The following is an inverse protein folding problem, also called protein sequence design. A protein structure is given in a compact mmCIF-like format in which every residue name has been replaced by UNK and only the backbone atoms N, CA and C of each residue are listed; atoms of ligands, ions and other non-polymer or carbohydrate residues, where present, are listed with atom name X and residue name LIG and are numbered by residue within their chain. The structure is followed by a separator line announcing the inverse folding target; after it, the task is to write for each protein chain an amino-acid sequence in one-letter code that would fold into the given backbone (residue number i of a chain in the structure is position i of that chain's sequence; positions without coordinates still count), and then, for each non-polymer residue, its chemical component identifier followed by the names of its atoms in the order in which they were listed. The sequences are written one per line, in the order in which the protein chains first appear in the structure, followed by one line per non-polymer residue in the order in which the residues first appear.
data_IF_632538551801
#
_entry.id   IF_632538551801
#
_cell.length_a   1.000
_cell.length_b   1.000
_cell.length_c   1.000
_cell.angle_alpha   90.00
_cell.angle_beta   90.00
_cell.angle_gamma   90.00
#
_symmetry.space_group_name_H-M   'P 1'
#
loop_
_entity.id
_entity.type
_entity.pdbx_description
1 polymer ?
#
# COMPACT_ATOMS: atom_id res chain seq x y z
N UNK A 1 -26.47 -13.19 3.65
CA UNK A 1 -25.82 -11.92 3.07
C UNK A 1 -24.21 -11.85 2.98
N UNK A 2 -24.20 -12.26 2.14
CA UNK A 2 -22.36 -11.93 1.85
C UNK A 2 -22.42 -10.74 1.03
N UNK A 3 -22.33 -9.66 2.00
CA UNK A 3 -21.55 -8.35 1.24
C UNK A 3 -20.24 -8.02 0.83
N UNK A 4 -20.39 -8.71 -0.37
CA UNK A 4 -18.88 -8.46 -0.93
C UNK A 4 -19.02 -6.83 -0.83
N UNK A 5 -18.41 -6.44 -0.17
CA UNK A 5 -18.06 -4.95 -0.79
C UNK A 5 -16.76 -4.84 -1.68
N UNK A 6 -16.96 -4.12 -2.71
CA UNK A 6 -15.93 -4.32 -3.10
C UNK A 6 -15.04 -3.17 -2.84
N UNK A 7 -14.22 -3.45 -1.80
CA UNK A 7 -13.37 -2.32 -1.34
C UNK A 7 -12.45 -1.76 -2.33
N UNK A 8 -13.08 -0.77 -2.86
CA UNK A 8 -12.22 0.18 -4.25
C UNK A 8 -10.72 0.62 -3.23
N UNK A 9 -9.88 -0.17 -4.29
CA UNK A 9 -8.51 0.34 -3.92
C UNK A 9 -8.13 1.51 -3.99
N UNK A 10 -6.91 1.57 -2.64
CA UNK A 10 -6.59 3.01 -2.07
C UNK A 10 -5.80 3.70 -3.12
N UNK A 11 -6.68 4.38 -3.65
CA UNK A 11 -5.59 5.56 -4.94
C UNK A 11 -5.19 6.40 -4.12
N UNK A 12 -3.87 7.42 -4.77
CA UNK A 12 -3.11 8.35 -4.27
C UNK A 12 -4.33 9.16 -3.46
N UNK A 13 -5.40 9.91 -3.61
CA UNK A 13 -6.03 10.41 -3.21
C UNK A 13 -6.77 9.79 -2.14
N UNK A 14 -7.20 8.68 -2.08
CA UNK A 14 -7.66 8.40 -0.42
C UNK A 14 -6.25 7.94 0.31
N UNK A 15 -4.88 7.73 -0.12
CA UNK A 15 -4.14 8.02 1.11
C UNK A 15 -3.60 9.36 1.17
N UNK A 16 -3.89 10.13 0.92
CA UNK A 16 -3.43 11.68 0.76
C UNK A 16 -4.35 12.33 1.85
N UNK A 17 -5.76 11.59 1.62
CA UNK A 17 -6.65 12.03 3.28
C UNK A 17 -6.06 11.26 4.32
N UNK A 18 -5.65 9.88 4.20
CA UNK A 18 -5.61 8.97 5.08
C UNK A 18 -4.19 9.47 6.03
N UNK A 19 -3.39 9.62 4.94
CA UNK A 19 -1.66 10.72 5.92
C UNK A 19 -2.10 12.08 6.31
N UNK A 20 -2.53 12.58 5.67
CA UNK A 20 -3.09 13.96 6.85
C UNK A 20 -4.24 13.63 7.76
N UNK A 21 -5.41 12.69 7.91
CA UNK A 21 -5.68 11.92 9.59
C UNK A 21 -5.17 11.62 10.34
N UNK A 22 -3.88 10.47 10.31
CA UNK A 22 -3.53 9.80 10.93
C UNK A 22 -2.14 10.43 11.17
N UNK A 23 -1.43 10.97 10.23
CA UNK A 23 -0.06 11.60 10.78
C UNK A 23 0.10 13.29 10.72
N UNK A 24 -1.30 14.00 10.00
CA UNK A 24 -1.48 15.61 10.07
C UNK A 24 -0.02 15.84 9.00
N UNK A 25 -0.19 15.10 8.01
CA UNK A 25 0.72 15.71 6.98
C UNK A 25 -0.14 15.96 5.49
N UNK A 26 0.22 17.15 4.51
CA UNK A 26 -0.31 17.05 2.94
C UNK A 26 0.64 16.72 2.48
N UNK A 27 2.04 16.99 2.74
CA UNK A 27 2.86 16.57 1.52
C UNK A 27 4.25 15.98 2.16
N UNK A 28 5.22 15.26 1.17
CA UNK A 28 6.05 14.23 2.07
C UNK A 28 6.88 14.01 0.71
N UNK A 29 8.39 13.88 0.79
CA UNK A 29 8.78 13.44 0.11
C UNK A 29 8.90 12.17 -1.01
N UNK A 30 8.22 11.17 0.69
CA UNK A 30 7.95 9.92 -0.09
C UNK A 30 6.99 10.11 -0.60
N UNK A 31 5.70 10.96 -0.68
CA UNK A 31 4.90 10.44 -1.64
C UNK A 31 4.67 10.37 -2.90
N UNK A 32 5.58 10.88 -4.04
CA UNK A 32 5.95 10.11 -5.22
C UNK A 32 5.83 9.02 -5.16
N UNK A 33 7.23 8.47 -4.49
CA UNK A 33 7.57 6.95 -4.17
C UNK A 33 5.83 6.16 -4.02
N UNK A 34 5.04 6.67 -2.79
CA UNK A 34 4.00 5.91 -2.63
C UNK A 34 2.89 5.74 -3.92
N UNK A 35 2.87 6.90 -4.32
CA UNK A 35 1.94 7.11 -5.68
C UNK A 35 2.17 6.00 -6.48
N UNK A 36 3.47 6.04 -7.30
CA UNK A 36 3.79 5.29 -8.10
C UNK A 36 4.09 3.75 -8.02
N UNK A 37 3.92 3.50 -6.12
CA UNK A 37 3.70 2.11 -5.85
C UNK A 37 2.23 1.55 -6.14
N UNK A 38 1.15 2.44 -5.32
CA UNK A 38 -0.06 2.39 -5.85
C UNK A 38 -0.90 2.50 -6.91
N UNK A 39 -0.30 3.10 -8.05
CA UNK A 39 -0.58 3.00 -9.19
C UNK A 39 -0.44 1.43 -9.90
N UNK A 40 0.50 0.81 -9.30
CA UNK A 40 1.07 -0.77 -9.86
C UNK A 40 0.39 -1.75 -9.34
N UNK A 41 0.21 -1.60 -7.94
CA UNK A 41 -0.88 -2.26 -7.02
C UNK A 41 -1.81 -2.17 -6.27
N UNK A 42 -2.62 -3.15 -6.04
CA UNK A 42 -3.85 -3.23 -5.67
C UNK A 42 -3.99 -3.39 -3.89
N UNK A 43 -3.88 -2.15 -2.95
CA UNK A 43 -3.82 -2.25 -1.98
C UNK A 43 -5.34 -1.64 -1.26
N UNK A 44 -6.04 -2.34 0.07
CA UNK A 44 -7.01 -1.31 0.32
C UNK A 44 -6.84 -0.06 1.07
N UNK A 45 -7.63 0.48 1.17
CA UNK A 45 -7.59 1.79 2.12
C UNK A 45 -7.44 1.35 3.70
N UNK A 46 -7.78 0.35 3.68
CA UNK A 46 -7.71 -0.42 5.43
C UNK A 46 -6.30 -0.96 5.48
N UNK A 47 -6.00 -1.28 4.96
CA UNK A 47 -4.50 -2.05 4.58
C UNK A 47 -3.46 -0.86 4.61
N UNK A 48 -3.87 0.69 3.90
CA UNK A 48 -2.84 1.71 3.59
C UNK A 48 -2.92 2.36 5.37
N UNK A 49 -4.21 2.17 5.89
CA UNK A 49 -4.62 2.83 7.00
C UNK A 49 -3.75 1.78 8.49
N UNK A 50 -3.57 1.35 7.76
CA UNK A 50 -2.86 0.26 9.11
C UNK A 50 -1.69 0.16 9.22
N UNK A 51 -1.13 0.59 8.35
CA UNK A 51 0.58 0.90 8.24
C UNK A 51 0.91 2.83 8.56
N UNK A 52 -0.35 3.15 8.21
CA UNK A 52 -0.54 4.48 8.67
C UNK A 52 -0.95 5.11 9.99
N UNK A 53 -1.09 4.21 11.02
CA UNK A 53 -1.52 4.64 12.09
C UNK A 53 0.53 4.59 12.66
N UNK A 54 0.11 4.75 13.67
CA UNK A 54 1.22 5.27 14.77
C UNK A 54 1.32 4.07 15.86
N UNK A 55 2.66 3.30 15.35
CA UNK A 55 2.57 2.17 16.32
C UNK A 55 3.66 2.56 17.45
N UNK A 56 3.94 3.72 17.58
CA UNK A 56 5.18 4.37 18.67
C UNK A 56 4.81 5.31 18.74
N UNK A 57 5.23 6.02 19.85
CA UNK A 57 5.64 7.64 20.66
C UNK A 57 6.62 8.26 19.89
N UNK A 58 7.60 7.77 19.07
CA UNK A 58 8.34 8.19 18.52
C UNK A 58 8.63 9.70 17.56
N UNK A 59 9.57 10.18 17.81
CA UNK A 59 9.96 11.70 17.29
C UNK A 59 9.37 11.83 15.49
N UNK A 60 10.07 10.54 15.17
CA UNK A 60 10.28 10.51 13.63
C UNK A 60 9.20 9.69 13.35
N UNK A 61 7.96 9.31 13.82
CA UNK A 61 6.73 8.72 13.46
C UNK A 61 6.20 8.77 12.09
N UNK A 62 6.30 9.76 11.51
CA UNK A 62 5.70 9.89 9.92
C UNK A 62 6.57 9.27 8.99
N UNK A 63 7.91 9.48 9.50
CA UNK A 63 8.74 8.67 8.51
C UNK A 63 8.93 7.42 9.06
N UNK A 64 9.00 6.31 9.98
CA UNK A 64 8.66 5.48 10.32
C UNK A 64 6.97 5.02 9.79
N UNK A 65 5.84 5.79 9.32
CA UNK A 65 4.59 5.12 8.86
C UNK A 65 4.77 5.06 7.72
N UNK A 66 5.48 5.83 6.98
CA UNK A 66 5.44 6.06 5.05
C UNK A 66 6.45 4.72 4.67
N UNK A 67 7.85 4.63 5.65
CA UNK A 67 8.60 3.37 4.97
C UNK A 67 7.84 2.13 5.38
N UNK A 68 7.47 2.11 6.33
CA UNK A 68 6.51 0.85 6.38
C UNK A 68 5.72 0.42 5.37
N UNK A 69 4.45 1.73 5.27
CA UNK A 69 4.24 1.63 3.91
C UNK A 69 4.65 0.85 2.80
N UNK A 70 5.42 1.69 2.69
CA UNK A 70 6.36 1.72 1.40
C UNK A 70 6.92 -0.26 1.26
N UNK A 71 7.17 -0.84 2.22
CA UNK A 71 7.71 -2.22 2.69
C UNK A 71 6.41 -2.67 2.43
N UNK A 72 5.90 -2.49 2.76
CA UNK A 72 4.19 -3.18 2.44
C UNK A 72 4.36 -3.69 1.04
N UNK A 73 3.99 -2.74 0.44
CA UNK A 73 3.54 -2.09 -0.69
C UNK A 73 4.70 -2.72 -1.56
N UNK A 74 6.09 -2.96 -1.60
CA UNK A 74 6.90 -3.22 -2.33
C UNK A 74 7.15 -4.56 -2.35
N UNK A 75 6.63 -5.51 -1.17
CA UNK A 75 6.67 -6.54 -0.91
C UNK A 75 5.23 -7.52 -1.45
N UNK A 76 4.24 -6.73 -1.82
CA UNK A 76 3.21 -6.94 -2.30
C UNK A 76 3.44 -7.07 -4.17
N UNK A 77 3.84 -5.91 -4.86
CA UNK A 77 4.69 -6.08 -5.79
C UNK A 77 5.26 -7.32 -6.48
N UNK A 78 6.53 -7.58 -5.23
CA UNK A 78 6.95 -8.61 -5.28
C UNK A 78 6.06 -10.07 -5.13
N UNK A 79 5.18 -10.10 -4.74
CA UNK A 79 4.49 -11.64 -4.77
C UNK A 79 3.52 -11.37 -5.61
N UNK A 80 3.22 -10.26 -6.08
CA UNK A 80 2.21 -10.14 -7.43
C UNK A 80 2.87 -10.73 -8.41
N UNK A 81 4.39 -9.88 -9.14
CA UNK A 81 5.24 -10.48 -10.50
C UNK A 81 5.33 -12.00 -10.28
N UNK A 82 5.51 -12.43 -8.68
CA UNK A 82 6.27 -14.04 -8.75
C UNK A 82 4.69 -14.95 -8.85
N UNK A 83 3.59 -14.42 -8.60
CA UNK A 83 2.72 -15.08 -9.29
C UNK A 83 2.53 -15.02 -10.67
N UNK A 84 2.51 -14.33 -11.12
CA UNK A 84 2.20 -13.84 -12.70
C UNK A 84 3.54 -15.22 -13.43
N UNK A 85 5.06 -15.07 -12.61
CA UNK A 85 6.11 -16.04 -12.88
C UNK A 85 5.50 -17.21 -13.07
N UNK A 86 5.09 -17.63 -12.13
CA UNK A 86 4.79 -19.14 -11.54
C UNK A 86 3.45 -19.62 -12.49
N UNK A 87 2.56 -18.87 -12.97
CA UNK A 87 1.24 -19.04 -13.66
C UNK A 87 2.43 -19.30 -15.07
N UNK A 88 3.18 -18.80 -15.42
CA UNK A 88 3.39 -18.55 -16.85
C UNK A 88 4.23 -19.89 -17.12
N UNK A 89 5.13 -20.23 -15.97
CA UNK A 89 5.86 -22.03 -16.53
C UNK A 89 4.84 -22.93 -16.09
N UNK A 90 4.02 -23.07 -15.88
CA UNK A 90 2.77 -24.05 -15.74
C UNK A 90 2.29 -24.63 -17.46
N UNK A 91 2.01 -23.59 -18.43
CA UNK A 91 1.78 -23.93 -19.46
C UNK A 91 2.46 -24.10 -20.43
N UNK A 92 3.92 -24.64 -20.15
CA UNK A 92 5.18 -25.26 -20.69
C UNK A 92 4.92 -26.67 -20.70
N UNK A 93 4.31 -27.33 -19.75
CA UNK A 93 4.95 -28.81 -20.05
C UNK A 93 3.55 -29.42 -19.97
N UNK A 94 3.23 -29.79 -20.65
CA UNK A 94 1.72 -30.94 -21.60
C UNK A 94 2.06 -31.35 -22.57
#
# INVERSE_FOLDING_TARGET
MDKHIEMSYCCFEAFKVLAKNYLNIDSHELFEKIESLLDEINMTPADVAENLMMKSDEEDVVETCLNSLIEALEELKKKTEEAINKATTKNQIQ
#
